data_IF_622816911985
#
_entry.id   IF_622816911985
#
_cell.length_a   1.000
_cell.length_b   1.000
_cell.length_c   1.000
_cell.angle_alpha   90.00
_cell.angle_beta   90.00
_cell.angle_gamma   90.00
#
_symmetry.space_group_name_H-M   'P 1'
#
loop_
_entity.id
_entity.type
_entity.pdbx_description
1 polymer ?
#
# COMPACT_ATOMS: atom_id res chain seq x y z
N UNK A 1 1.98 3.59 6.72
CA UNK A 1 2.53 2.27 6.46
C UNK A 1 3.95 2.36 7.04
N UNK A 2 4.96 2.96 6.78
CA UNK A 2 6.25 2.76 7.17
C UNK A 2 6.57 2.83 8.68
N UNK A 3 6.61 4.23 8.75
CA UNK A 3 6.20 3.92 10.00
C UNK A 3 5.98 2.60 11.31
N UNK A 4 4.48 2.69 10.89
CA UNK A 4 3.50 1.31 11.58
C UNK A 4 4.72 0.30 11.13
N UNK A 5 5.32 -0.33 10.16
CA UNK A 5 5.56 -1.48 9.72
C UNK A 5 7.40 -1.56 10.48
N UNK A 6 8.08 -0.17 10.71
CA UNK A 6 9.64 0.34 11.61
C UNK A 6 9.05 -0.20 12.68
N UNK A 7 7.88 -0.16 13.75
CA UNK A 7 7.74 -0.24 14.58
C UNK A 7 7.63 -1.83 14.87
N UNK A 8 6.87 -2.11 13.63
CA UNK A 8 6.70 -3.74 14.44
C UNK A 8 7.98 -4.19 13.84
N UNK A 9 8.93 -4.37 13.17
CA UNK A 9 9.51 -4.71 12.51
C UNK A 9 10.82 -4.71 14.10
N UNK A 10 11.22 -3.41 14.62
CA UNK A 10 12.02 -3.03 15.42
C UNK A 10 11.23 -3.78 16.68
N UNK A 11 9.79 -3.84 16.79
CA UNK A 11 9.28 -4.77 18.19
C UNK A 11 9.35 -6.61 17.84
N UNK A 12 9.28 -6.75 16.42
CA UNK A 12 9.84 -8.22 16.24
C UNK A 12 11.35 -8.46 16.99
N UNK A 13 12.13 -7.76 16.96
CA UNK A 13 13.82 -7.69 17.54
C UNK A 13 14.07 -7.58 18.59
N UNK A 14 12.77 -7.17 19.53
CA UNK A 14 13.04 -7.08 21.19
C UNK A 14 13.42 -5.47 21.33
N UNK A 15 13.70 -4.53 20.06
CA UNK A 15 13.89 -3.26 19.90
C UNK A 15 13.46 -2.69 20.86
N UNK A 16 12.37 -2.51 20.91
CA UNK A 16 10.85 -1.83 22.01
C UNK A 16 10.72 -2.31 23.06
N UNK A 17 11.42 -3.52 23.07
CA UNK A 17 11.03 -4.29 24.71
C UNK A 17 11.61 -3.67 25.60
N UNK A 18 12.35 -2.48 25.91
CA UNK A 18 13.13 -1.97 26.91
C UNK A 18 12.00 -0.24 27.25
N UNK A 19 10.99 0.00 25.86
CA UNK A 19 10.11 1.44 25.91
C UNK A 19 8.67 0.92 26.94
N UNK A 20 8.86 -0.74 27.22
CA UNK A 20 7.92 -1.38 28.39
C UNK A 20 8.37 -1.33 29.75
N UNK A 21 8.04 -0.81 31.01
CA UNK A 21 8.34 -1.17 32.22
C UNK A 21 8.60 -3.16 32.03
N UNK A 22 9.37 -3.54 32.70
CA UNK A 22 9.38 -4.48 32.96
C UNK A 22 8.21 -5.63 33.23
N UNK A 23 7.30 -5.08 33.90
CA UNK A 23 5.94 -5.56 34.67
C UNK A 23 4.97 -5.46 33.38
N UNK A 24 5.12 -4.69 31.94
CA UNK A 24 4.27 -3.90 31.45
C UNK A 24 4.49 -4.96 30.34
N UNK A 25 4.98 -6.06 29.81
CA UNK A 25 5.49 -6.54 29.02
C UNK A 25 4.53 -7.70 28.29
N UNK A 26 3.56 -8.06 28.83
CA UNK A 26 1.81 -8.38 28.50
C UNK A 26 1.57 -7.94 27.50
N UNK A 27 1.76 -5.88 27.36
CA UNK A 27 0.86 -5.67 26.59
C UNK A 27 1.58 -5.83 25.12
N UNK A 28 3.18 -5.86 25.12
CA UNK A 28 4.14 -5.82 24.10
C UNK A 28 3.33 -6.71 22.62
N UNK A 29 2.90 -7.75 22.99
CA UNK A 29 2.47 -8.31 21.76
C UNK A 29 0.99 -7.75 21.42
N UNK A 30 0.47 -7.40 21.94
CA UNK A 30 -1.54 -7.29 21.69
C UNK A 30 -0.99 -5.22 20.96
N UNK A 31 -0.03 -4.89 21.48
CA UNK A 31 0.10 -3.44 20.55
C UNK A 31 0.68 -3.48 19.18
N UNK A 32 1.65 -4.84 19.07
CA UNK A 32 2.64 -5.02 18.33
C UNK A 32 1.67 -5.59 16.72
N UNK A 33 0.84 -6.17 17.61
CA UNK A 33 -0.02 -6.57 16.55
C UNK A 33 -1.42 -5.59 16.30
N UNK A 34 -1.84 -4.39 17.08
CA UNK A 34 -2.66 -3.51 16.54
C UNK A 34 -1.84 -2.66 15.28
N UNK A 35 -0.87 -2.57 15.35
CA UNK A 35 0.48 -1.99 14.56
C UNK A 35 0.45 -2.18 13.28
N UNK A 36 0.81 -4.12 13.67
CA UNK A 36 0.69 -4.61 12.59
C UNK A 36 -1.03 -5.07 11.39
N UNK A 37 -1.89 -5.01 11.81
CA UNK A 37 -2.79 -5.12 11.46
C UNK A 37 -3.34 -3.76 10.74
N UNK A 38 -3.27 -2.79 11.63
CA UNK A 38 -3.60 -1.43 11.13
C UNK A 38 -2.51 -0.63 10.05
N UNK A 39 -1.01 -1.52 9.72
CA UNK A 39 0.21 -1.13 8.77
C UNK A 39 -0.68 -1.93 7.77
N UNK A 40 -1.11 -3.42 7.70
CA UNK A 40 -1.49 -3.77 6.44
C UNK A 40 -3.05 -3.55 6.10
N UNK A 41 -3.63 -3.02 6.39
CA UNK A 41 -5.12 -2.39 6.47
C UNK A 41 -4.81 -0.92 5.38
N UNK A 42 -3.93 0.20 5.86
CA UNK A 42 -3.50 0.75 5.24
C UNK A 42 -2.26 0.50 4.11
N UNK A 43 -1.52 -0.11 4.27
CA UNK A 43 -0.95 -0.73 2.77
C UNK A 43 -1.95 -1.22 1.89
N UNK A 44 -3.15 -2.17 1.87
CA UNK A 44 -4.03 -2.93 1.07
C UNK A 44 -4.61 -1.34 0.64
N UNK A 45 -5.18 -0.49 1.24
CA UNK A 45 -6.11 0.63 1.01
C UNK A 45 -5.50 1.71 0.28
N UNK A 46 -4.28 1.86 0.48
CA UNK A 46 -3.21 2.75 -0.32
C UNK A 46 -2.99 1.91 -1.96
N UNK A 47 -2.84 0.98 -1.59
CA UNK A 47 -2.64 -0.57 -3.52
C UNK A 47 -3.77 0.15 -3.95
N UNK A 48 -4.71 -0.24 -3.60
CA UNK A 48 -6.11 -0.43 -3.98
C UNK A 48 -6.55 1.32 -4.88
N UNK A 49 -6.27 2.46 -4.12
CA UNK A 49 -6.57 3.66 -4.31
C UNK A 49 -5.41 4.24 -5.22
N UNK A 50 -3.73 3.43 -5.75
CA UNK A 50 -3.19 3.80 -6.67
C UNK A 50 -3.41 3.19 -7.74
N UNK A 51 -4.02 1.80 -7.88
CA UNK A 51 -4.57 1.18 -8.34
C UNK A 51 -5.88 1.81 -9.35
N UNK A 52 -6.35 2.33 -8.75
CA UNK A 52 -7.60 2.68 -8.90
C UNK A 52 -8.16 3.76 -8.68
N UNK A 53 -7.77 5.05 -9.29
CA UNK A 53 -7.79 6.13 -9.32
C UNK A 53 -9.00 6.81 -9.60
N UNK A 54 -9.97 6.93 -10.04
CA UNK A 54 -10.96 6.88 -11.11
C UNK A 54 -12.61 6.34 -10.43
N UNK A 55 -12.56 4.86 -10.56
CA UNK A 55 -13.69 3.95 -10.03
C UNK A 55 -13.30 3.14 -9.83
N UNK A 56 -13.87 1.86 -8.71
CA UNK A 56 -13.42 0.52 -8.26
C UNK A 56 -14.52 -0.54 -9.27
N UNK A 57 -13.96 -1.03 -9.58
CA UNK A 57 -14.77 -2.39 -10.26
C UNK A 57 -15.99 -2.73 -9.20
N UNK A 58 -17.22 -3.31 -9.25
CA UNK A 58 -17.80 -3.91 -8.37
C UNK A 58 -16.60 -5.39 -7.67
N UNK A 59 -16.45 -5.80 -8.00
CA UNK A 59 -15.33 -6.97 -7.09
C UNK A 59 -14.32 -6.08 -6.45
N UNK A 60 -13.71 -5.51 -7.09
CA UNK A 60 -12.86 -5.18 -6.35
C UNK A 60 -13.33 -4.27 -5.45
N UNK A 61 -14.72 -3.59 -4.96
CA UNK A 61 -15.48 -3.11 -4.11
C UNK A 61 -15.73 -3.70 -2.84
N UNK A 62 -16.30 -5.55 -3.41
CA UNK A 62 -16.46 -6.56 -2.58
C UNK A 62 -15.30 -6.64 -1.68
N UNK A 63 -13.96 -6.86 -2.17
CA UNK A 63 -13.10 -7.58 -1.55
C UNK A 63 -12.32 -6.41 -1.21
N UNK A 64 -12.75 -5.37 -1.29
CA UNK A 64 -12.07 -4.17 -0.21
C UNK A 64 -13.63 -4.13 0.57
N UNK A 65 -14.16 -4.04 0.45
CA UNK A 65 -14.97 -4.22 1.75
C UNK A 65 -14.84 -5.39 2.74
N UNK A 66 -14.58 -7.14 2.49
CA UNK A 66 -14.64 -7.86 3.19
C UNK A 66 -12.72 -8.07 3.79
N UNK A 67 -11.69 -7.41 3.22
CA UNK A 67 -10.93 -7.19 3.72
C UNK A 67 -10.53 -6.06 4.88
N UNK A 68 -11.08 -4.97 4.61
CA UNK A 68 -11.56 -3.50 5.53
C UNK A 68 -12.37 -4.56 6.92
N UNK A 69 -13.68 -4.86 6.64
CA UNK A 69 -14.40 -5.40 7.73
C UNK A 69 -13.24 -6.41 8.74
N UNK A 70 -12.64 -7.65 7.88
CA UNK A 70 -11.51 -8.17 8.22
C UNK A 70 -10.98 -8.19 9.57
N UNK A 71 -9.91 -7.26 8.86
CA UNK A 71 -9.26 -6.09 9.11
C UNK A 71 -9.26 -5.28 11.19
N UNK A 72 -10.34 -4.40 10.62
CA UNK A 72 -11.42 -3.92 11.76
C UNK A 72 -11.78 -5.10 12.62
N UNK A 73 -12.20 -5.91 12.76
CA UNK A 73 -12.78 -6.76 13.62
C UNK A 73 -11.38 -7.61 14.11
N UNK A 74 -10.10 -8.00 13.53
CA UNK A 74 -8.51 -8.12 14.08
C UNK A 74 -8.47 -7.32 15.06
N UNK A 75 -8.34 -6.48 14.68
CA UNK A 75 -7.58 -5.00 15.52
C UNK A 75 -7.90 -4.97 17.13
N UNK A 76 -9.39 -5.46 17.35
CA UNK A 76 -10.08 -5.78 19.33
C UNK A 76 -9.34 -6.76 19.13
N UNK A 77 -9.71 -7.72 18.56
CA UNK A 77 -8.76 -9.39 18.88
C UNK A 77 -7.83 -9.84 18.94
N UNK A 78 -6.77 -8.72 18.32
CA UNK A 78 -5.46 -8.97 19.25
C UNK A 78 -5.24 -8.27 20.30
N UNK A 79 -6.26 -7.87 21.30
CA UNK A 79 -6.27 -7.05 22.52
C UNK A 79 -6.10 -8.81 23.16
N UNK A 80 -7.38 -9.08 23.06
CA UNK A 80 -8.03 -10.66 23.79
C UNK A 80 -7.04 -11.76 23.59
N UNK A 81 -6.82 -12.34 22.09
CA UNK A 81 -6.07 -13.27 21.56
C UNK A 81 -4.79 -12.83 21.27
N UNK A 82 -3.81 -12.65 21.63
CA UNK A 82 -2.67 -12.41 21.04
C UNK A 82 -1.83 -12.75 20.50
N UNK A 83 -1.91 -13.95 21.15
CA UNK A 83 -0.90 -15.26 20.85
C UNK A 83 -1.07 -16.23 19.88
N UNK A 84 -2.63 -16.60 19.64
CA UNK A 84 -3.22 -16.63 18.31
C UNK A 84 -3.21 -16.24 16.79
N UNK A 85 -2.96 -15.17 17.44
CA UNK A 85 -3.49 -13.87 16.23
C UNK A 85 -1.80 -13.27 16.04
N UNK A 86 -0.83 -13.54 16.17
CA UNK A 86 0.40 -13.65 16.09
C UNK A 86 0.97 -14.55 15.35
N UNK A 87 0.73 -15.72 15.33
CA UNK A 87 1.20 -16.62 14.12
C UNK A 87 0.24 -16.26 13.14
N UNK A 88 -1.10 -15.82 13.00
CA UNK A 88 -2.29 -15.44 11.72
C UNK A 88 -1.54 -14.13 10.99
N UNK A 89 -0.68 -12.93 11.88
CA UNK A 89 0.05 -11.88 11.20
C UNK A 89 0.60 -11.93 10.20
N UNK A 90 1.51 -13.43 10.27
CA UNK A 90 2.50 -13.64 9.29
C UNK A 90 1.39 -14.20 7.77
N UNK A 91 0.40 -14.86 8.12
CA UNK A 91 -0.19 -15.34 6.11
C UNK A 91 -0.89 -14.02 6.13
N UNK A 92 -1.44 -13.25 7.32
CA UNK A 92 -1.92 -12.22 6.57
C UNK A 92 -0.90 -11.82 6.09
N UNK A 93 0.09 -11.29 6.21
CA UNK A 93 0.95 -9.97 5.75
C UNK A 93 1.18 -10.86 4.25
N UNK A 94 1.28 -12.14 3.98
CA UNK A 94 1.41 -12.64 2.37
C UNK A 94 -0.04 -12.58 1.81
N UNK A 95 -0.95 -12.51 2.32
CA UNK A 95 -2.52 -12.89 1.99
C UNK A 95 -3.00 -11.38 1.41
N UNK A 96 -2.49 -10.64 1.97
CA UNK A 96 -2.30 -9.00 1.57
C UNK A 96 -1.56 -8.34 0.14
N UNK A 97 -0.43 -9.21 0.41
CA UNK A 97 0.31 -9.05 -0.88
C UNK A 97 -0.01 -9.91 -2.14
N UNK A 98 -0.57 -10.84 -1.89
CA UNK A 98 -1.48 -11.98 -2.89
C UNK A 98 -2.30 -11.31 -3.55
N UNK A 99 -3.51 -10.29 -2.97
CA UNK A 99 -4.26 -9.74 -3.19
C UNK A 99 -4.52 -8.40 -4.06
N UNK A 100 -3.28 -7.74 -3.40
CA UNK A 100 -2.55 -6.62 -4.65
C UNK A 100 -1.69 -6.96 -5.68
N UNK A 101 -1.20 -8.35 -5.75
CA UNK A 101 -0.48 -8.80 -6.78
C UNK A 101 -1.55 -8.71 -7.79
N UNK A 102 -2.60 -9.80 -7.42
CA UNK A 102 -3.91 -9.85 -8.43
C UNK A 102 -4.72 -9.05 -8.74
N UNK A 103 -4.46 -7.36 -8.04
CA UNK A 103 -5.45 -6.52 -8.55
C UNK A 103 -4.19 -5.76 -9.57
N UNK A 104 -2.97 -5.70 -9.15
CA UNK A 104 -2.34 -4.92 -10.59
C UNK A 104 -2.28 -6.06 -11.36
N UNK A 105 -2.17 -7.55 -11.77
CA UNK A 105 -2.50 -8.55 -13.09
C UNK A 105 -3.82 -8.03 -13.34
N UNK A 106 -4.83 -7.63 -12.90
CA UNK A 106 -6.10 -6.86 -13.45
C UNK A 106 -5.57 -5.72 -13.87
N UNK A 107 -5.37 -4.64 -13.28
CA UNK A 107 -5.37 -3.53 -14.17
C UNK A 107 -4.15 -3.30 -14.92
N UNK A 108 -2.92 -4.22 -15.33
CA UNK A 108 -2.03 -4.29 -16.47
C UNK A 108 -3.07 -5.00 -17.29
N UNK A 109 -3.79 -5.88 -17.10
CA UNK A 109 -4.52 -6.11 -18.62
C UNK A 109 -5.41 -5.07 -18.91
N UNK A 110 -6.49 -4.36 -17.96
CA UNK A 110 -6.55 -2.94 -18.76
C UNK A 110 -6.03 -2.08 -19.08
N UNK A 111 -4.64 -2.25 -19.11
CA UNK A 111 -3.43 -0.97 -19.81
C UNK A 111 -2.68 -0.15 -19.14
N UNK A 112 -3.03 -0.48 -17.57
CA UNK A 112 -2.53 1.05 -16.73
C UNK A 112 -1.09 0.60 -16.45
N UNK A 113 -0.49 1.42 -17.03
CA UNK A 113 1.02 1.14 -16.89
C UNK A 113 1.77 1.25 -15.79
N UNK A 114 1.29 1.94 -15.23
CA UNK A 114 2.15 2.63 -13.25
C UNK A 114 1.93 0.63 -12.55
N UNK A 115 1.12 0.40 -12.95
CA UNK A 115 0.76 -1.26 -11.87
C UNK A 115 1.72 -2.37 -12.36
N UNK A 116 2.14 -2.22 -13.47
CA UNK A 116 3.53 -3.06 -13.63
C UNK A 116 4.56 -2.65 -12.73
N UNK A 117 4.96 -1.79 -12.42
CA UNK A 117 5.86 -1.06 -11.06
C UNK A 117 6.14 -1.89 -10.11
N UNK A 118 4.80 -1.47 -9.49
CA UNK A 118 3.81 -1.48 -8.40
C UNK A 118 3.67 -3.34 -7.78
N UNK A 119 3.47 -3.86 -9.47
CA UNK A 119 3.86 -5.58 -9.31
C UNK A 119 4.55 -5.98 -8.96
N UNK A 120 5.74 -5.47 -9.43
CA UNK A 120 7.38 -5.76 -8.78
C UNK A 120 7.77 -5.66 -7.56
N UNK A 121 7.13 -4.71 -7.11
CA UNK A 121 7.94 -4.23 -5.81
C UNK A 121 6.46 -5.16 -4.91
N UNK A 122 5.69 -5.49 -4.87
CA UNK A 122 4.55 -6.64 -4.47
C UNK A 122 5.03 -7.82 -4.86
N UNK A 123 5.90 -8.24 -5.58
CA UNK A 123 6.00 -9.47 -5.95
C UNK A 123 7.40 -10.02 -4.72
N UNK A 124 8.18 -8.65 -4.22
CA UNK A 124 9.37 -9.00 -3.54
C UNK A 124 9.27 -9.87 -2.27
N UNK A 125 7.88 -9.69 -2.08
CA UNK A 125 7.31 -10.38 -0.31
C UNK A 125 7.02 -11.89 -0.50
N UNK A 126 5.98 -12.28 -1.36
CA UNK A 126 5.49 -13.58 -1.51
C UNK A 126 6.83 -14.32 -2.32
N UNK A 127 8.19 -13.53 -3.01
CA UNK A 127 9.14 -14.16 -3.36
C UNK A 127 9.97 -14.75 -2.00
N UNK A 128 9.97 -13.49 -1.38
CA UNK A 128 10.82 -14.12 0.05
C UNK A 128 10.13 -15.40 1.05
N UNK A 129 8.48 -14.90 0.91
CA UNK A 129 8.07 -15.87 1.86
C UNK A 129 7.86 -17.65 1.22
N UNK A 130 8.38 -17.53 -0.32
CA UNK A 130 8.43 -19.26 -0.75
C UNK A 130 10.02 -19.35 -0.12
N UNK A 131 10.77 -18.34 -0.73
CA UNK A 131 12.21 -18.83 -0.01
C UNK A 131 12.35 -19.12 1.42
N UNK A 132 11.79 -18.23 2.13
CA UNK A 132 11.62 -18.79 3.48
C UNK A 132 11.44 -20.10 4.41
N UNK A 133 10.28 -20.38 3.51
CA UNK A 133 9.58 -21.51 3.33
C UNK A 133 10.68 -23.01 3.00
N UNK A 134 11.18 -22.66 1.50
CA UNK A 134 12.32 -23.54 1.04
C UNK A 134 13.48 -23.77 2.07
N UNK A 135 13.73 -22.55 2.90
CA UNK A 135 14.81 -22.55 3.75
C UNK A 135 14.59 -23.66 4.99
N UNK A 136 13.24 -23.72 5.64
CA UNK A 136 12.74 -23.78 6.60
C UNK A 136 12.47 -25.61 6.35
N UNK A 137 12.15 -26.19 4.97
CA UNK A 137 12.11 -27.79 4.56
C UNK A 137 13.04 -28.60 4.67
N UNK A 138 14.51 -27.27 4.95
CA UNK A 138 15.83 -27.88 4.69
C UNK A 138 16.34 -28.20 2.63
N UNK A 139 15.43 -27.60 1.92
CA UNK A 139 15.98 -27.33 0.61
C UNK A 139 16.83 -26.73 0.37
N UNK A 140 16.60 -25.32 1.17
CA UNK A 140 17.50 -24.61 0.39
C UNK A 140 19.03 -24.21 2.37
N UNK A 141 20.24 -23.91 2.10
CA UNK A 141 20.91 -24.20 3.28
C UNK A 141 20.26 -22.76 4.17
N UNK A 142 20.01 -22.90 5.37
CA UNK A 142 19.58 -21.90 6.78
C UNK A 142 20.98 -21.52 6.73
N UNK A 143 20.96 -19.95 6.41
CA UNK A 143 22.34 -19.37 6.54
C UNK A 143 21.26 -17.65 7.24
N UNK A 144 22.45 -16.71 7.36
CA UNK A 144 21.94 -15.65 8.35
C UNK A 144 21.18 -15.01 7.18
N UNK A 145 21.47 -14.90 5.88
CA UNK A 145 20.44 -14.35 5.06
C UNK A 145 19.37 -14.81 5.15
N UNK A 146 19.04 -15.96 4.86
CA UNK A 146 17.66 -16.64 4.95
C UNK A 146 16.63 -16.43 6.47
N UNK A 147 17.42 -16.36 7.22
CA UNK A 147 17.26 -15.78 8.67
C UNK A 147 16.12 -14.08 8.18
N UNK A 148 16.39 -13.71 7.35
CA UNK A 148 16.38 -12.50 8.03
C UNK A 148 15.73 -11.51 6.65
N UNK A 149 15.12 -12.73 5.69
CA UNK A 149 14.89 -12.80 4.46
C UNK A 149 13.30 -11.47 3.50
N UNK A 150 12.28 -12.10 4.73
CA UNK A 150 11.44 -11.32 4.83
C UNK A 150 11.21 -9.76 5.61
N UNK A 151 12.65 -9.74 6.19
CA UNK A 151 12.64 -8.22 6.75
C UNK A 151 13.13 -7.73 5.48
N UNK A 152 14.38 -8.00 4.96
CA UNK A 152 14.78 -7.39 3.74
C UNK A 152 13.91 -7.23 2.86
N UNK A 153 13.06 -8.21 2.03
CA UNK A 153 11.93 -7.82 1.53
C UNK A 153 10.66 -7.03 2.05
N UNK A 154 10.27 -6.89 3.01
CA UNK A 154 9.77 -5.46 3.76
C UNK A 154 10.12 -4.32 3.40
N UNK A 155 11.90 -3.98 3.55
CA UNK A 155 12.29 -2.75 3.51
C UNK A 155 12.87 -2.86 1.97
N UNK A 156 13.33 -3.45 1.23
CA UNK A 156 13.09 -2.92 0.26
C UNK A 156 11.89 -2.60 -0.39
N UNK A 157 10.63 -3.36 -0.63
CA UNK A 157 8.88 -2.80 -0.80
C UNK A 157 9.08 -1.49 0.05
N UNK A 158 9.41 -1.21 0.84
CA UNK A 158 9.33 0.13 1.47
C UNK A 158 9.89 1.27 0.87
N UNK A 159 11.40 0.67 0.48
CA UNK A 159 12.27 1.71 -0.65
C UNK A 159 11.62 1.96 -1.59
N UNK A 160 11.19 0.95 -2.47
CA UNK A 160 10.70 0.88 -3.96
C UNK A 160 9.29 1.63 -3.78
N UNK A 161 8.40 1.44 -3.00
CA UNK A 161 7.38 2.07 -2.59
C UNK A 161 7.31 3.42 -1.98
N UNK A 162 7.97 3.95 -1.48
CA UNK A 162 8.61 5.38 -1.46
C UNK A 162 9.09 5.88 -2.71
N UNK A 163 9.75 5.35 -3.31
CA UNK A 163 9.75 5.74 -5.32
C UNK A 163 8.79 6.13 -5.44
N UNK A 164 8.45 4.85 -5.94
CA UNK A 164 7.06 4.85 -6.81
C UNK A 164 6.28 6.61 -6.33
N UNK A 165 6.02 6.45 -4.79
CA UNK A 165 5.02 7.47 -4.48
C UNK A 165 5.21 8.81 -4.76
N UNK A 166 6.57 9.24 -4.96
CA UNK A 166 7.47 10.80 -5.43
C UNK A 166 6.96 10.79 -6.79
N UNK A 167 7.16 9.62 -7.22
CA UNK A 167 6.49 9.74 -9.14
C UNK A 167 5.50 9.87 -9.53
N UNK A 168 4.44 9.35 -8.33
CA UNK A 168 3.00 9.15 -8.99
C UNK A 168 2.35 10.73 -8.51
N UNK A 169 3.18 11.43 -7.33
CA UNK A 169 2.71 12.52 -7.38
C UNK A 169 3.06 13.74 -8.27
N UNK A 170 4.31 13.48 -8.83
CA UNK A 170 4.91 14.31 -9.93
C UNK A 170 3.80 14.32 -11.16
N UNK A 171 3.34 12.80 -11.23
CA UNK A 171 2.59 12.59 -12.28
C UNK A 171 1.38 13.37 -12.18
N UNK A 172 0.75 13.81 -11.25
CA UNK A 172 -0.60 14.04 -10.52
C UNK A 172 -0.41 15.26 -10.78
N UNK A 173 0.93 16.06 -10.44
CA UNK A 173 0.80 17.54 -10.07
C UNK A 173 1.15 17.72 -11.86
N UNK A 174 2.21 17.17 -12.34
CA UNK A 174 1.66 17.76 -14.26
C UNK A 174 0.80 17.70 -14.55
N UNK A 175 -0.02 16.50 -14.50
CA UNK A 175 -1.84 16.48 -14.89
C UNK A 175 -2.72 17.37 -14.54
N UNK A 176 -2.72 18.25 -13.47
CA UNK A 176 -2.92 18.63 -12.82
C UNK A 176 -2.43 20.42 -13.65
N UNK A 177 -1.55 20.21 -13.40
CA UNK A 177 -1.15 21.79 -14.17
C UNK A 177 -1.77 21.77 -15.80
N UNK A 178 -1.47 20.75 -16.01
CA UNK A 178 -1.36 20.90 -17.96
C UNK A 178 -3.01 20.87 -17.95
N UNK A 179 -4.04 20.42 -17.02
CA UNK A 179 -5.56 20.78 -16.92
C UNK A 179 -5.77 22.31 -16.10
N UNK A 180 -5.25 22.67 -15.68
CA UNK A 180 -5.52 24.02 -15.29
C UNK A 180 -5.21 24.84 -16.44
N UNK A 181 -4.18 24.52 -17.55
CA UNK A 181 -3.66 25.53 -18.63
C UNK A 181 -4.47 25.27 -19.56
N UNK A 182 -5.37 23.93 -19.87
CA UNK A 182 -6.26 23.63 -21.15
C UNK A 182 -7.20 24.66 -20.85
N UNK A 183 -8.10 24.50 -19.30
CA UNK A 183 -8.88 25.52 -18.87
C UNK A 183 -8.82 26.61 -18.95
N UNK A 184 -7.43 27.27 -18.57
CA UNK A 184 -7.12 29.16 -18.81
C UNK A 184 -6.67 29.58 -20.06
N UNK A 185 -6.69 28.34 -21.10
CA UNK A 185 -6.72 28.82 -22.16
C UNK A 185 -8.21 28.36 -23.14
N UNK A 186 -9.05 27.76 -22.71
CA UNK A 186 -10.66 27.36 -22.85
C UNK A 186 -11.11 28.66 -22.56
N UNK A 187 -10.84 29.09 -21.30
CA UNK A 187 -11.39 30.64 -21.11
C UNK A 187 -10.66 31.89 -21.70
N UNK A 188 -9.55 31.98 -22.09
CA UNK A 188 -9.20 32.75 -22.95
C UNK A 188 -10.04 33.13 -24.49
N UNK A 189 -9.93 32.08 -25.02
CA UNK A 189 -10.43 31.56 -26.49
C UNK A 189 -12.28 32.55 -26.28
N UNK A 190 -13.04 31.26 -25.05
CA UNK A 190 -14.08 31.86 -25.22
C UNK A 190 -14.44 33.70 -24.32
N UNK A 191 -13.90 34.20 -24.00
CA UNK A 191 -13.53 35.80 -23.46
C UNK A 191 -13.11 36.37 -24.90
N UNK A 192 -12.14 35.99 -25.90
CA UNK A 192 -11.71 36.66 -27.22
C UNK A 192 -12.60 36.36 -27.99
N UNK A 193 -13.87 35.86 -27.92
CA UNK A 193 -15.20 35.07 -28.53
C UNK A 193 -16.40 36.33 -28.15
N UNK A 194 -16.08 36.29 -26.84
CA UNK A 194 -17.26 37.49 -26.81
C UNK A 194 -17.25 38.45 -26.74
N UNK A 195 -15.86 39.54 -26.76
CA UNK A 195 -15.44 40.56 -26.92
C UNK A 195 -15.35 40.79 -28.22
N UNK A 196 -15.16 39.89 -29.10
CA UNK A 196 -15.62 39.98 -31.04
C UNK A 196 -17.06 40.21 -31.36
N UNK A 197 -17.78 39.58 -30.23
CA UNK A 197 -19.41 39.56 -30.53
C UNK A 197 -20.42 40.98 -30.21
N UNK A 198 -19.47 41.65 -29.21
CA UNK A 198 -19.61 42.99 -28.71
C UNK A 198 -19.41 43.77 -29.61
N UNK A 199 -18.19 43.64 -30.30
CA UNK A 199 -17.70 44.74 -31.34
C UNK A 199 -18.72 44.77 -32.76
N UNK A 200 -19.09 43.84 -32.85
CA UNK A 200 -19.85 43.09 -34.14
C UNK A 200 -21.02 44.13 -33.78
N UNK A 201 -21.98 43.96 -32.69
CA UNK A 201 -23.80 44.47 -33.08
C UNK A 201 -23.68 45.76 -32.65
N UNK A 202 -22.70 47.28 -33.27
CA UNK A 202 -22.91 48.84 -33.30
C UNK A 202 -22.64 48.76 -34.64
N UNK A 203 -22.79 48.31 -35.60
CA UNK A 203 -22.78 48.57 -37.14
C UNK A 203 -23.67 48.38 -37.83
N UNK A 204 -24.86 48.95 -37.67
CA UNK A 204 -26.23 49.60 -38.90
C UNK A 204 -26.87 50.50 -38.42
#
# INVERSE_FOLDING_TARGET
>A
MILFSTVYLTSWDGLTLPLFKPTHGRHYLPLTLVLIYTSTLFLFLFSLEFLYPEKKDKGAEIITAIYVVSNLILIPLSIFYPIQLNQFSYYLGLINNLIIVYFCIVKIRDGFKPAKNFLLIHMVFPIAGVLANLSTTGTISINYFSLHLLKLAFVSQSILFSVMLVQRIKELEFKLKEGLQSEIHKNIILLKKKSNKEEKPNGN
#
